data_IF_619584154539
#
_entry.id   IF_619584154539
#
_cell.length_a   1.000
_cell.length_b   1.000
_cell.length_c   1.000
_cell.angle_alpha   90.00
_cell.angle_beta   90.00
_cell.angle_gamma   90.00
#
_symmetry.space_group_name_H-M   'P 1'
#
loop_
_entity.id
_entity.type
_entity.pdbx_description
1 polymer ?
#
# COMPACT_ATOMS: atom_id res chain seq x y z
N UNK A 1 -14.20 -6.62 13.66
CA UNK A 1 -13.18 -5.63 12.52
C UNK A 1 -14.23 -4.13 12.73
N UNK A 2 -14.84 -3.81 13.85
CA UNK A 2 -15.45 -2.43 13.67
C UNK A 2 -14.13 -1.88 13.85
N UNK A 3 -12.60 -2.26 15.32
CA UNK A 3 -11.97 -1.81 15.80
C UNK A 3 -10.39 -1.97 15.64
N UNK A 4 -10.22 -2.67 14.55
CA UNK A 4 -9.20 -2.74 14.41
C UNK A 4 -8.70 -1.89 12.64
N UNK A 5 -9.00 -1.36 12.29
CA UNK A 5 -8.82 0.06 11.63
C UNK A 5 -10.07 0.99 11.92
N UNK A 6 -10.10 2.39 12.07
CA UNK A 6 -11.35 3.34 12.17
C UNK A 6 -11.89 4.01 10.80
N UNK A 7 -12.74 3.94 10.57
CA UNK A 7 -13.90 4.39 9.25
C UNK A 7 -12.64 5.89 9.15
N UNK A 8 -11.96 6.51 9.96
CA UNK A 8 -11.19 7.91 10.00
C UNK A 8 -9.80 7.70 9.17
N UNK A 9 -9.28 6.69 9.72
CA UNK A 9 -8.17 5.70 8.87
C UNK A 9 -8.08 6.02 7.60
N UNK A 10 -9.12 5.25 7.06
CA UNK A 10 -9.26 5.29 5.63
C UNK A 10 -9.98 6.65 5.25
N UNK A 11 -10.49 7.42 5.52
CA UNK A 11 -11.16 8.75 5.07
C UNK A 11 -9.63 9.58 4.85
N UNK A 12 -8.76 9.80 5.77
CA UNK A 12 -7.66 10.30 5.63
C UNK A 12 -6.14 9.63 4.52
N UNK A 13 -6.61 8.32 4.31
CA UNK A 13 -5.64 8.01 3.81
C UNK A 13 -5.98 7.93 1.88
N UNK A 14 -7.57 7.86 1.70
CA UNK A 14 -7.83 7.99 0.38
C UNK A 14 -7.81 9.95 0.27
N UNK A 15 -7.93 10.53 1.07
CA UNK A 15 -7.59 11.98 1.14
C UNK A 15 -6.62 12.50 0.71
N UNK A 16 -5.62 11.68 1.48
CA UNK A 16 -3.94 12.06 0.69
C UNK A 16 -3.28 11.45 -0.11
N UNK A 17 -4.08 10.01 -0.97
CA UNK A 17 -3.52 9.92 -2.17
C UNK A 17 -4.28 10.75 -3.24
N UNK A 18 -5.80 11.13 -3.19
CA UNK A 18 -6.10 12.17 -3.87
C UNK A 18 -4.96 13.66 -3.76
N UNK A 19 -5.19 14.01 -3.11
CA UNK A 19 -4.19 15.13 -3.19
C UNK A 19 -3.03 14.80 -3.64
N UNK A 20 -2.24 13.63 -3.29
CA UNK A 20 -1.11 13.10 -3.77
C UNK A 20 -1.17 12.83 -5.69
N UNK A 21 -2.11 12.50 -5.70
CA UNK A 21 -2.82 12.51 -7.25
C UNK A 21 -2.87 13.91 -7.99
N UNK A 22 -3.05 14.92 -7.14
CA UNK A 22 -3.19 16.21 -7.61
C UNK A 22 -1.86 16.92 -7.95
N UNK A 23 -0.90 16.31 -7.20
CA UNK A 23 0.33 16.73 -6.88
C UNK A 23 0.95 16.56 -8.18
N UNK A 24 1.10 15.27 -8.23
CA UNK A 24 1.45 14.93 -9.61
C UNK A 24 0.66 15.13 -10.70
N UNK A 25 -0.11 14.92 -11.24
CA UNK A 25 -0.90 15.50 -11.84
C UNK A 25 -0.48 17.28 -12.40
N UNK A 26 -0.32 18.22 -11.23
CA UNK A 26 -0.28 19.35 -11.73
C UNK A 26 1.70 19.62 -12.27
N UNK A 27 2.33 18.24 -11.80
CA UNK A 27 4.19 17.99 -12.93
C UNK A 27 3.79 17.13 -13.79
N UNK A 28 2.98 16.70 -14.04
CA UNK A 28 2.48 15.70 -15.02
C UNK A 28 2.76 16.41 -16.48
N UNK A 29 2.63 17.75 -16.36
CA UNK A 29 2.56 18.26 -18.18
C UNK A 29 4.56 17.93 -18.29
N UNK A 30 5.27 18.09 -17.62
CA UNK A 30 6.65 17.89 -17.45
C UNK A 30 7.33 16.55 -17.49
N UNK A 31 6.27 15.78 -16.79
CA UNK A 31 6.68 14.35 -16.29
C UNK A 31 5.74 13.47 -15.93
N UNK A 32 5.08 13.00 -17.09
CA UNK A 32 4.11 11.67 -17.05
C UNK A 32 4.38 10.73 -16.55
N UNK A 33 5.32 10.49 -16.32
CA UNK A 33 6.17 9.17 -15.55
C UNK A 33 5.40 9.53 -13.51
N UNK A 34 5.72 10.86 -13.40
CA UNK A 34 5.30 10.63 -12.21
C UNK A 34 3.72 10.38 -11.77
N UNK A 35 2.53 10.81 -12.64
CA UNK A 35 1.23 10.47 -12.43
C UNK A 35 0.62 8.64 -12.93
N UNK A 36 1.66 8.14 -14.23
CA UNK A 36 1.65 6.99 -14.48
C UNK A 36 2.18 6.24 -13.13
N UNK A 37 3.04 6.37 -12.38
CA UNK A 37 3.61 5.94 -11.45
C UNK A 37 2.87 5.93 -10.48
N UNK A 38 1.97 6.80 -9.51
CA UNK A 38 1.40 6.73 -8.76
C UNK A 38 0.06 5.78 -8.83
N UNK A 39 -0.75 6.07 -10.05
CA UNK A 39 -1.58 5.77 -10.22
C UNK A 39 -1.14 3.95 -10.54
N UNK A 40 -0.20 3.12 -10.85
CA UNK A 40 0.45 2.04 -10.79
C UNK A 40 0.52 1.69 -9.61
N UNK A 41 1.10 2.32 -8.44
CA UNK A 41 1.67 2.17 -7.11
C UNK A 41 -0.01 2.19 -6.19
N UNK A 42 -1.36 2.84 -6.63
CA UNK A 42 -2.25 2.98 -6.26
C UNK A 42 -2.95 1.58 -6.57
N UNK A 43 -2.79 1.01 -8.04
CA UNK A 43 -3.51 -0.60 -8.54
C UNK A 43 -2.80 -1.57 -7.75
N UNK A 44 -1.47 -1.37 -7.46
CA UNK A 44 -0.61 -2.74 -6.99
C UNK A 44 -1.24 -2.34 -5.34
N UNK A 45 -1.27 -0.88 -5.00
CA UNK A 45 -2.00 -1.29 -3.15
C UNK A 45 -3.28 -2.02 -3.20
N UNK A 46 -3.79 -1.62 -4.17
CA UNK A 46 -5.37 -2.18 -3.86
C UNK A 46 -5.89 -3.36 -4.28
N UNK A 47 -4.27 -4.38 -4.88
CA UNK A 47 -4.29 -5.66 -4.94
C UNK A 47 -3.96 -6.07 -3.94
N UNK A 48 -3.07 -5.54 -3.07
CA UNK A 48 -2.20 -5.84 -1.92
C UNK A 48 -3.48 -5.75 -0.82
N UNK A 49 -4.23 -4.65 -0.39
CA UNK A 49 -5.91 -4.86 0.52
C UNK A 49 -6.27 -5.84 0.28
N UNK A 50 -6.73 -5.96 -0.84
CA UNK A 50 -7.38 -7.33 -1.03
C UNK A 50 -7.10 -8.51 -0.88
N UNK A 51 -5.75 -8.72 -1.33
CA UNK A 51 -5.51 -10.38 -1.00
C UNK A 51 -5.26 -9.84 0.64
N UNK A 52 -4.49 -8.73 1.00
CA UNK A 52 -4.66 -9.07 2.73
C UNK A 52 -5.88 -9.40 3.69
N UNK A 53 -6.67 -8.61 3.20
CA UNK A 53 -8.33 -8.62 3.46
C UNK A 53 -8.97 -10.44 3.33
N UNK A 54 -8.90 -10.84 2.00
CA UNK A 54 -9.03 -12.38 1.55
C UNK A 54 -8.32 -13.37 2.63
N UNK A 55 -7.21 -13.19 2.91
CA UNK A 55 -5.96 -14.15 3.50
C UNK A 55 -6.92 -13.83 4.87
N UNK A 56 -7.05 -12.91 5.63
CA UNK A 56 -7.42 -12.62 6.77
C UNK A 56 -8.26 -12.92 6.97
N UNK A 57 -10.06 -13.04 6.49
CA UNK A 57 -11.07 -13.57 6.56
C UNK A 57 -11.00 -15.33 6.31
N UNK A 58 -10.21 -15.73 5.15
CA UNK A 58 -9.92 -17.45 5.63
C UNK A 58 -9.67 -17.95 6.74
N UNK A 59 -8.90 -16.66 7.22
CA UNK A 59 -8.61 -17.22 8.66
C UNK A 59 -9.22 -17.01 9.87
N UNK A 60 -10.05 -16.19 9.85
CA UNK A 60 -11.37 -15.84 10.43
C UNK A 60 -12.49 -16.61 11.03
N UNK A 61 -12.67 -17.11 9.41
CA UNK A 61 -13.48 -17.79 9.87
C UNK A 61 -13.55 -19.16 10.16
N UNK A 62 -12.25 -19.92 10.09
CA UNK A 62 -12.22 -21.09 10.78
C UNK A 62 -12.48 -20.81 12.11
N UNK A 63 -13.56 -21.19 12.68
CA UNK A 63 -13.42 -21.52 14.39
C UNK A 63 -12.70 -21.72 14.93
N UNK A 64 -12.53 -21.67 16.09
CA UNK A 64 -11.14 -21.98 17.22
C UNK A 64 -11.22 -22.89 17.85
N UNK A 65 -10.98 -24.58 16.81
CA UNK A 65 -11.05 -25.68 17.30
C UNK A 65 -10.09 -26.19 17.73
N UNK A 66 -9.65 -25.93 18.56
CA UNK A 66 -8.40 -26.65 19.53
C UNK A 66 -6.48 -26.52 19.24
N UNK A 67 -6.53 -26.53 17.94
CA UNK A 67 -5.06 -25.98 17.20
C UNK A 67 -4.99 -24.74 17.02
N UNK A 68 -4.72 -24.29 18.08
CA UNK A 68 -4.12 -22.76 17.79
C UNK A 68 -2.72 -22.85 17.16
N UNK A 69 -1.83 -23.43 17.05
CA UNK A 69 -1.03 -23.77 16.32
C UNK A 69 -0.74 -23.70 15.01
N UNK A 70 -1.95 -24.65 14.27
CA UNK A 70 -2.16 -25.06 13.13
C UNK A 70 -3.01 -23.39 12.31
N UNK A 71 -3.70 -22.55 13.18
CA UNK A 71 -4.44 -21.53 12.35
C UNK A 71 -3.43 -20.81 12.37
N UNK A 72 -2.17 -20.67 13.43
CA UNK A 72 -1.17 -19.87 13.07
C UNK A 72 -0.04 -19.61 11.89
N UNK A 73 0.09 -21.07 11.74
CA UNK A 73 1.16 -21.17 10.65
C UNK A 73 -0.01 -20.90 9.38
N UNK A 74 -0.85 -21.50 9.04
CA UNK A 74 -1.58 -20.99 8.37
C UNK A 74 -1.96 -19.66 8.17
N UNK A 75 -2.03 -18.71 8.95
CA UNK A 75 -2.48 -17.42 8.68
C UNK A 75 -0.88 -16.55 8.46
N UNK A 76 0.14 -17.24 8.83
CA UNK A 76 1.63 -16.58 8.81
C UNK A 76 2.05 -17.44 7.43
N UNK A 77 1.64 -18.69 6.48
CA UNK A 77 1.55 -18.69 5.36
C UNK A 77 0.93 -18.26 4.11
N UNK A 78 -0.69 -17.93 4.78
CA UNK A 78 -1.26 -17.01 3.65
C UNK A 78 -0.93 -15.57 3.79
N UNK A 79 -0.18 -15.27 4.41
CA UNK A 79 0.25 -13.96 4.46
C UNK A 79 2.00 -13.82 3.94
N UNK A 80 2.24 -14.73 3.86
CA UNK A 80 3.87 -14.81 3.05
C UNK A 80 3.25 -14.90 1.49
N UNK A 81 2.25 -15.57 1.14
CA UNK A 81 1.64 -15.99 -0.40
C UNK A 81 1.47 -14.41 -0.26
N UNK A 82 0.64 -13.79 0.02
CA UNK A 82 0.21 -12.04 -0.27
C UNK A 82 1.50 -11.21 -0.39
N UNK A 83 2.36 -11.78 0.35
CA UNK A 83 4.10 -10.84 0.07
C UNK A 83 4.92 -11.05 -1.37
N UNK A 84 4.69 -12.44 -1.71
CA UNK A 84 5.02 -12.95 -2.94
C UNK A 84 4.17 -12.63 -3.93
N UNK A 85 2.68 -12.80 -4.11
CA UNK A 85 2.40 -12.21 -5.18
C UNK A 85 2.44 -10.57 -5.46
N UNK A 86 2.66 -9.45 -4.19
CA UNK A 86 2.73 -8.36 -4.07
C UNK A 86 3.99 -7.90 -4.84
N UNK A 87 4.89 -9.04 -4.48
CA UNK A 87 6.67 -8.91 -4.60
C UNK A 87 6.60 -9.24 -6.39
N UNK A 88 5.59 -10.07 -6.97
CA UNK A 88 5.74 -10.31 -8.26
C UNK A 88 4.87 -9.19 -9.04
N UNK A 89 4.03 -8.69 -8.94
CA UNK A 89 3.50 -7.94 -9.30
C UNK A 89 4.58 -6.23 -9.69
N UNK A 90 5.27 -5.45 -8.26
CA UNK A 90 6.10 -4.81 -8.77
C UNK A 90 7.04 -5.48 -9.72
N UNK A 91 7.80 -6.90 -9.58
CA UNK A 91 8.45 -7.16 -10.77
C UNK A 91 8.30 -6.97 -11.70
N UNK A 92 6.45 -7.13 -12.11
CA UNK A 92 5.79 -7.36 -13.63
C UNK A 92 5.83 -5.65 -14.04
N UNK A 93 5.93 -4.85 -13.08
CA UNK A 93 5.74 -3.14 -12.90
C UNK A 93 7.50 -2.72 -14.04
N UNK A 94 8.18 -3.21 -13.09
CA UNK A 94 9.64 -3.14 -13.13
C UNK A 94 10.15 -3.95 -14.99
N UNK A 95 9.46 -5.33 -15.17
CA UNK A 95 9.98 -5.51 -16.11
C UNK A 95 9.20 -4.87 -17.75
N UNK A 96 7.65 -4.43 -17.55
CA UNK A 96 7.24 -3.64 -18.51
C UNK A 96 7.86 -2.33 -18.54
N UNK A 97 8.52 -1.39 -17.02
CA UNK A 97 9.50 -0.15 -17.71
C UNK A 97 10.87 -0.68 -18.31
N UNK A 98 11.15 -1.73 -17.94
CA UNK A 98 12.76 -2.35 -18.85
C UNK A 98 12.03 -2.24 -20.59
N UNK A 99 10.73 -3.21 -20.91
CA UNK A 99 10.61 -3.92 -22.35
C UNK A 99 10.32 -2.46 -22.71
N UNK A 100 9.34 -1.36 -21.94
CA UNK A 100 9.15 -0.03 -23.08
C UNK A 100 10.47 0.79 -23.11
N UNK A 101 11.72 0.78 -22.30
CA UNK A 101 12.71 1.47 -22.78
C UNK A 101 13.66 0.87 -23.87
N UNK A 102 14.04 -0.38 -23.60
CA UNK A 102 14.26 -0.89 -24.90
C UNK A 102 13.81 -0.74 -25.95
N UNK A 103 12.77 -0.52 -26.04
CA UNK A 103 12.02 -0.79 -27.83
C UNK A 103 11.86 0.73 -28.07
N UNK A 104 11.58 1.89 -26.91
CA UNK A 104 11.46 3.08 -27.46
C UNK A 104 11.99 4.26 -27.45
N UNK A 105 13.35 3.80 -26.80
CA UNK A 105 14.41 4.90 -26.11
C UNK A 105 15.12 5.80 -27.10
N UNK A 106 14.62 7.41 -27.84
CA UNK A 106 14.82 8.55 -27.73
C UNK A 106 14.38 9.32 -26.74
N UNK A 107 14.85 9.69 -25.53
CA UNK A 107 14.81 11.13 -25.04
C UNK A 107 16.16 11.15 -23.46
N UNK A 108 16.31 12.43 -23.93
CA UNK A 108 17.24 12.68 -22.65
C UNK A 108 17.08 12.71 -21.32
N UNK A 109 16.10 12.99 -20.86
CA UNK A 109 15.62 13.00 -19.48
C UNK A 109 14.74 11.87 -18.78
N UNK A 110 15.83 11.45 -17.79
CA UNK A 110 15.91 10.23 -16.96
C UNK A 110 16.13 9.56 -15.49
N UNK A 111 14.50 10.48 -14.85
CA UNK A 111 14.75 9.57 -13.36
C UNK A 111 13.52 9.17 -12.90
N UNK A 112 13.01 8.60 -12.57
CA UNK A 112 13.52 6.73 -11.88
C UNK A 112 12.72 6.31 -11.74
N UNK A 113 12.18 4.68 -12.87
CA UNK A 113 12.93 4.19 -13.80
C UNK A 113 11.58 3.87 -14.89
N UNK A 114 11.70 4.88 -15.57
CA UNK A 114 10.74 5.09 -17.04
C UNK A 114 10.06 4.14 -17.73
N UNK A 115 9.21 3.87 -18.02
CA UNK A 115 7.67 4.78 -18.08
C UNK A 115 7.10 5.44 -16.63
N UNK A 116 7.30 4.35 -16.05
CA UNK A 116 6.16 4.26 -14.66
C UNK A 116 7.57 4.40 -13.84
N UNK A 117 7.35 5.56 -13.09
CA UNK A 117 8.31 6.24 -11.99
C UNK A 117 7.97 5.55 -10.38
N UNK A 118 8.98 4.92 -10.30
CA UNK A 118 9.10 3.92 -9.18
C UNK A 118 9.33 4.44 -8.07
N UNK A 119 9.46 5.76 -7.90
CA UNK A 119 9.64 6.68 -6.52
C UNK A 119 7.94 6.75 -5.93
N UNK A 120 7.15 7.59 -7.16
CA UNK A 120 6.13 7.65 -7.19
C UNK A 120 5.16 6.44 -6.91
N UNK A 121 5.28 5.57 -7.12
CA UNK A 121 4.88 4.22 -7.06
C UNK A 121 4.56 3.64 -5.91
N UNK A 122 5.65 4.18 -5.01
CA UNK A 122 5.82 3.98 -3.67
C UNK A 122 4.83 4.69 -2.86
N UNK A 123 4.22 5.98 -3.14
CA UNK A 123 3.95 6.57 -2.25
C UNK A 123 2.30 5.73 -1.76
N UNK A 124 1.94 5.22 -2.58
CA UNK A 124 0.70 4.97 -1.49
C UNK A 124 0.70 4.08 -0.50
N UNK A 125 1.81 3.17 -0.75
CA UNK A 125 2.46 2.63 0.66
C UNK A 125 2.97 3.02 1.77
N UNK A 126 3.95 4.33 1.45
CA UNK A 126 4.22 5.22 2.13
C UNK A 126 3.27 5.84 3.07
N UNK A 127 2.60 6.42 2.27
CA UNK A 127 0.77 6.99 2.86
C UNK A 127 0.24 6.31 3.67
N UNK A 128 0.20 4.98 3.90
CA UNK A 128 -0.50 3.91 4.61
C UNK A 128 0.30 4.09 5.93
N UNK A 129 1.61 4.02 5.83
CA UNK A 129 2.52 3.40 6.85
C UNK A 129 2.70 5.11 7.81
N UNK A 130 2.34 6.36 7.26
CA UNK A 130 2.80 7.65 7.74
C UNK A 130 0.91 7.64 8.36
N UNK A 131 -0.36 6.81 7.79
CA UNK A 131 -1.27 7.55 8.52
C UNK A 131 -1.56 6.28 9.68
N UNK A 132 -0.89 5.33 9.57
CA UNK A 132 -0.57 4.00 10.72
C UNK A 132 -0.42 4.94 11.56
N UNK A 133 0.84 5.20 11.34
CA UNK A 133 2.03 5.76 12.72
C UNK A 133 1.18 7.20 13.06
N UNK A 134 0.56 8.12 12.88
CA UNK A 134 -0.27 9.28 13.30
C UNK A 134 -1.64 8.58 14.06
N UNK A 135 -2.06 7.73 13.39
CA UNK A 135 -3.29 6.98 14.34
C UNK A 135 -2.57 6.37 15.43
N UNK A 136 -1.50 5.74 15.89
CA UNK A 136 -0.88 4.67 16.54
C UNK A 136 -0.38 5.80 17.82
N UNK A 137 0.12 7.12 17.27
CA UNK A 137 0.51 7.87 17.85
C UNK A 137 -0.55 8.71 18.92
N UNK A 138 -1.58 9.08 17.59
CA UNK A 138 -3.23 9.82 18.52
C UNK A 138 -3.56 8.88 19.38
N UNK A 139 -3.73 7.43 19.35
CA UNK A 139 -4.82 6.28 20.49
C UNK A 139 -3.31 6.45 21.73
N UNK A 140 -2.22 6.43 21.32
CA UNK A 140 -0.82 6.40 22.78
C UNK A 140 -1.41 7.65 23.38
N UNK A 141 -1.89 8.96 22.68
CA UNK A 141 -2.26 10.21 23.81
C UNK A 141 -3.43 10.15 24.48
N UNK A 142 -4.37 9.78 23.84
CA UNK A 142 -5.44 9.37 24.38
C UNK A 142 -5.56 8.47 25.83
N UNK A 143 -4.81 7.38 25.84
CA UNK A 143 -4.67 6.26 26.69
C UNK A 143 -4.44 7.10 27.86
N UNK A 144 -3.33 7.64 27.60
CA UNK A 144 -2.46 8.78 28.83
C UNK A 144 -3.20 9.79 29.40
N UNK A 145 -4.62 10.29 28.85
CA UNK A 145 -4.97 11.51 29.10
C UNK A 145 -6.08 11.30 29.95
N UNK A 146 -6.57 9.40 30.15
CA UNK A 146 -7.59 9.08 30.49
C UNK A 146 -6.95 8.40 31.87
N UNK A 147 -6.18 7.98 32.05
CA UNK A 147 -5.20 7.03 32.93
C UNK A 147 -4.91 8.80 33.88
N UNK A 148 -4.25 10.16 33.32
CA UNK A 148 -4.09 10.90 34.31
C UNK A 148 -5.63 11.28 34.84
N UNK A 149 -6.31 11.60 34.24
CA UNK A 149 -7.92 12.04 34.44
C UNK A 149 -9.15 11.40 35.26
N UNK A 150 -8.39 10.15 35.75
CA UNK A 150 -9.17 8.92 36.58
C UNK A 150 -8.20 8.82 37.81
#
# INVERSE_FOLDING_TARGET
>A
MKDIVNKRFWVIFFTLNLVTSLIYLAFSFKWYSLLLGHIAGVISFLIFISLTYLAIKLVVLKKPNNKLTKTRALAIFLMFLVLVVNSLIILAFIMINRLVVTHYAKSSVQIGLWPINMFTFSTPYLLVIFVGLVDSLAKNKQTKRKDENG
#
